data_IF_018660294281
#
_entry.id   IF_018660294281
#
_cell.length_a   1.000
_cell.length_b   1.000
_cell.length_c   1.000
_cell.angle_alpha   90.00
_cell.angle_beta   90.00
_cell.angle_gamma   90.00
#
_symmetry.space_group_name_H-M   'P 1'
#
loop_
_entity.id
_entity.type
_entity.pdbx_description
1 polymer ?
#
# COMPACT_ATOMS: atom_id res chain seq x y z
N UNK A 1 49.71 7.89 12.25
CA UNK A 1 50.26 8.54 10.59
C UNK A 1 49.52 9.30 9.91
N UNK A 2 49.59 10.79 10.48
CA UNK A 2 49.19 12.24 9.76
C UNK A 2 49.77 12.28 8.28
N UNK A 3 48.88 11.86 7.24
CA UNK A 3 49.30 12.05 5.86
C UNK A 3 49.63 13.69 5.66
N UNK A 4 51.34 13.66 5.02
CA UNK A 4 51.25 14.89 4.77
C UNK A 4 50.95 15.21 4.20
N UNK A 5 50.10 16.51 3.69
CA UNK A 5 49.41 16.61 2.63
C UNK A 5 50.37 17.94 1.68
N UNK A 6 50.34 17.58 0.00
CA UNK A 6 51.32 18.02 -0.32
C UNK A 6 51.22 19.77 -0.63
N UNK A 7 52.33 20.62 -0.84
CA UNK A 7 52.01 22.33 -0.05
C UNK A 7 51.70 22.36 -1.69
N UNK A 8 50.93 23.01 -1.91
CA UNK A 8 49.70 24.24 -2.99
C UNK A 8 50.69 24.03 -4.66
N UNK A 9 51.60 24.43 -4.37
CA UNK A 9 52.21 24.83 -5.48
C UNK A 9 52.77 23.58 -6.44
N UNK A 10 52.96 22.43 -5.55
CA UNK A 10 53.23 21.19 -6.17
C UNK A 10 52.23 20.77 -7.01
N UNK A 11 50.81 20.80 -6.42
CA UNK A 11 49.37 20.41 -6.47
C UNK A 11 49.27 21.03 -8.16
N UNK A 12 49.46 22.87 -8.37
CA UNK A 12 49.01 23.25 -9.15
C UNK A 12 50.35 22.84 -10.28
N UNK A 13 51.29 22.45 -10.08
CA UNK A 13 52.10 22.02 -11.16
C UNK A 13 51.87 20.59 -11.71
N UNK A 14 51.50 19.95 -10.96
CA UNK A 14 50.56 18.83 -11.33
C UNK A 14 49.37 18.84 -12.01
N UNK A 15 48.36 19.01 -11.66
CA UNK A 15 47.61 20.30 -12.50
C UNK A 15 47.81 20.54 -13.88
N UNK A 16 48.71 21.48 -14.17
CA UNK A 16 49.25 22.26 -15.19
C UNK A 16 49.52 21.03 -16.18
N UNK A 17 50.38 20.05 -15.42
CA UNK A 17 51.24 18.78 -15.99
C UNK A 17 50.08 17.98 -16.62
N UNK A 18 49.08 18.14 -16.08
CA UNK A 18 48.11 16.99 -16.45
C UNK A 18 47.04 17.69 -17.31
N UNK A 19 46.63 18.78 -17.27
CA UNK A 19 46.29 19.45 -18.20
C UNK A 19 47.10 19.47 -19.72
N UNK A 20 48.40 19.47 -19.82
CA UNK A 20 49.10 19.74 -21.10
C UNK A 20 49.16 18.20 -21.35
N UNK A 21 49.18 17.19 -20.68
CA UNK A 21 48.55 15.87 -21.28
C UNK A 21 47.36 15.39 -21.91
N UNK A 22 47.12 15.95 -21.45
CA UNK A 22 45.07 15.97 -22.15
C UNK A 22 44.94 16.57 -22.81
N UNK A 23 45.63 17.88 -23.50
CA UNK A 23 45.80 18.31 -24.71
C UNK A 23 46.99 17.75 -25.45
N UNK A 24 47.36 17.15 -25.14
CA UNK A 24 48.21 16.38 -26.31
C UNK A 24 47.46 15.08 -26.43
N UNK A 25 47.17 14.37 -26.15
CA UNK A 25 46.14 13.08 -26.26
C UNK A 25 45.13 13.83 -27.09
N UNK A 26 44.36 14.60 -27.06
CA UNK A 26 43.17 15.47 -27.76
C UNK A 26 43.66 15.50 -29.15
N UNK A 27 44.87 15.79 -29.54
CA UNK A 27 45.46 16.72 -30.44
C UNK A 27 45.81 15.46 -31.29
N UNK A 28 46.08 14.07 -30.64
CA UNK A 28 46.75 13.21 -31.36
C UNK A 28 45.76 12.02 -32.15
N UNK A 29 43.87 12.52 -31.10
CA UNK A 29 43.22 11.44 -31.77
C UNK A 29 42.44 12.15 -32.65
N UNK A 30 42.71 13.45 -33.16
CA UNK A 30 41.95 13.93 -34.15
C UNK A 30 42.44 13.73 -35.62
N UNK A 31 43.70 13.54 -36.30
CA UNK A 31 44.16 12.77 -37.40
C UNK A 31 43.47 11.61 -38.02
N UNK A 32 42.22 10.82 -37.22
CA UNK A 32 41.92 9.70 -37.65
C UNK A 32 40.38 10.42 -38.20
N UNK A 33 40.43 9.72 -39.80
CA UNK A 33 39.02 10.31 -40.42
C UNK A 33 37.81 9.28 -39.25
N UNK A 34 36.55 10.30 -39.24
CA UNK A 34 35.96 9.31 -38.26
C UNK A 34 34.87 8.20 -38.94
N UNK A 35 35.36 7.18 -37.97
CA UNK A 35 34.82 6.12 -38.79
C UNK A 35 33.37 5.99 -38.56
N UNK A 36 32.56 6.58 -39.78
CA UNK A 36 30.88 6.21 -39.62
C UNK A 36 30.67 5.40 -39.01
N UNK A 37 30.84 3.92 -38.64
CA UNK A 37 29.95 2.85 -38.52
C UNK A 37 30.59 2.82 -36.95
N UNK A 38 31.47 3.32 -36.32
CA UNK A 38 31.68 3.68 -34.44
C UNK A 38 30.84 4.62 -34.35
N UNK A 39 30.68 5.81 -35.33
CA UNK A 39 29.44 7.00 -34.86
C UNK A 39 27.86 6.72 -34.97
N UNK A 40 27.89 5.21 -35.66
CA UNK A 40 26.50 4.77 -36.10
C UNK A 40 26.04 4.02 -34.76
N UNK A 41 27.29 3.21 -34.44
CA UNK A 41 26.78 2.43 -32.97
C UNK A 41 26.87 2.99 -32.15
N UNK A 42 27.28 4.23 -31.71
CA UNK A 42 27.79 5.20 -30.49
C UNK A 42 26.46 5.57 -30.27
N UNK A 43 25.78 6.44 -31.15
CA UNK A 43 24.64 7.03 -31.51
C UNK A 43 23.19 5.58 -30.99
N UNK A 44 23.27 4.42 -31.11
CA UNK A 44 22.29 3.15 -31.36
C UNK A 44 22.97 3.04 -29.27
N UNK A 45 23.62 2.97 -28.87
CA UNK A 45 23.89 2.58 -27.46
C UNK A 45 24.49 3.86 -26.40
N UNK A 46 24.08 5.11 -27.12
CA UNK A 46 24.09 6.16 -26.24
C UNK A 46 23.11 6.37 -25.32
N UNK A 47 23.01 6.02 -24.28
CA UNK A 47 21.93 6.58 -23.00
C UNK A 47 22.40 8.43 -22.83
N UNK A 48 22.02 8.99 -22.93
CA UNK A 48 21.71 10.73 -22.27
C UNK A 48 21.74 10.30 -21.00
N UNK A 49 23.34 11.36 -20.51
CA UNK A 49 23.43 11.80 -19.06
C UNK A 49 22.15 12.45 -18.48
N UNK A 50 21.76 11.30 -17.47
CA UNK A 50 20.62 11.01 -16.71
C UNK A 50 19.77 10.18 -16.73
N UNK A 51 19.46 9.54 -18.04
CA UNK A 51 18.59 8.47 -17.83
C UNK A 51 19.34 7.00 -18.69
N UNK A 52 19.51 6.65 -17.43
CA UNK A 52 20.53 5.04 -17.55
C UNK A 52 19.58 4.16 -18.40
N UNK A 53 18.27 4.29 -18.86
CA UNK A 53 17.90 2.64 -19.04
C UNK A 53 16.58 3.15 -20.20
N UNK A 54 15.88 2.56 -20.80
CA UNK A 54 14.38 2.77 -21.01
C UNK A 54 13.57 2.65 -19.48
N UNK A 55 12.31 3.23 -19.50
CA UNK A 55 11.99 3.09 -18.20
C UNK A 55 11.30 1.43 -17.78
N UNK A 56 11.02 1.24 -18.46
CA UNK A 56 10.47 -0.36 -18.27
C UNK A 56 11.51 -1.19 -18.08
N UNK A 57 13.18 -0.67 -18.26
CA UNK A 57 14.18 -1.40 -17.35
C UNK A 57 14.68 -0.94 -16.32
N UNK A 58 13.99 0.45 -15.83
CA UNK A 58 14.32 0.71 -14.45
C UNK A 58 14.34 0.06 -13.40
N UNK A 59 15.33 -0.24 -12.03
CA UNK A 59 14.86 -0.83 -11.12
C UNK A 59 13.25 -0.36 -10.10
N UNK A 60 12.29 -1.15 -9.86
CA UNK A 60 11.44 -0.51 -9.80
C UNK A 60 10.17 0.28 -10.37
N UNK A 61 10.78 -0.25 -11.72
CA UNK A 61 9.53 0.96 -12.38
C UNK A 61 7.46 0.11 -13.34
N UNK A 62 7.79 -1.20 -12.25
CA UNK A 62 7.11 -1.98 -11.99
C UNK A 62 5.94 -1.66 -11.02
N UNK A 63 6.71 -0.92 -10.01
CA UNK A 63 5.93 -0.21 -9.00
C UNK A 63 5.24 0.95 -9.16
N UNK A 64 5.26 2.25 -10.04
CA UNK A 64 5.10 2.98 -10.82
C UNK A 64 3.61 3.08 -11.37
N UNK A 65 3.06 1.65 -11.61
CA UNK A 65 2.39 1.62 -12.30
C UNK A 65 0.99 0.88 -11.83
N UNK A 66 1.77 0.01 -10.44
CA UNK A 66 0.84 -0.08 -9.29
C UNK A 66 0.53 0.80 -8.35
N UNK A 67 -0.76 1.53 -8.63
CA UNK A 67 -1.57 2.38 -7.84
C UNK A 67 -1.65 1.36 -6.68
N UNK A 68 -1.10 2.13 -5.68
CA UNK A 68 -0.95 0.78 -4.14
C UNK A 68 -2.73 0.43 -3.69
N UNK A 69 -3.10 -0.46 -3.31
CA UNK A 69 -4.63 -0.71 -3.04
C UNK A 69 -5.43 0.25 -2.25
N UNK A 70 -4.55 0.36 -1.34
CA UNK A 70 -4.83 1.04 -0.64
C UNK A 70 -5.15 2.64 -0.63
N UNK A 71 -4.69 3.77 -2.02
CA UNK A 71 -4.23 4.66 -2.35
C UNK A 71 -6.37 4.88 -3.24
N UNK A 72 -6.72 3.51 -3.64
CA UNK A 72 -8.11 3.63 -4.55
C UNK A 72 -9.39 3.36 -3.55
N UNK A 73 -8.55 3.19 -2.09
CA UNK A 73 -9.78 3.37 -0.88
C UNK A 73 -9.42 4.52 -0.08
N UNK A 74 -8.68 5.21 0.05
CA UNK A 74 -8.67 6.73 -0.07
C UNK A 74 -9.50 7.41 -0.96
N UNK A 75 -9.30 7.29 -2.40
CA UNK A 75 -9.88 8.21 -3.28
C UNK A 75 -11.43 7.88 -3.40
N UNK A 76 -11.99 6.40 -2.46
CA UNK A 76 -13.31 6.08 -2.64
C UNK A 76 -14.29 6.35 -1.66
N UNK A 77 -13.79 7.27 -0.34
CA UNK A 77 -14.21 7.98 0.09
C UNK A 77 -15.16 6.72 1.23
N UNK A 78 -14.38 5.62 0.74
CA UNK A 78 -15.00 4.99 1.86
C UNK A 78 -14.67 4.46 3.35
N UNK A 79 -15.01 5.48 3.99
CA UNK A 79 -14.25 5.86 5.55
C UNK A 79 -15.12 4.32 6.02
N UNK A 80 -14.11 3.67 6.56
CA UNK A 80 -14.49 2.38 7.41
C UNK A 80 -15.98 2.72 8.45
N UNK A 81 -17.14 1.69 8.22
CA UNK A 81 -18.28 1.88 8.69
C UNK A 81 -17.98 2.16 10.08
N UNK A 82 -19.49 2.99 10.58
CA UNK A 82 -18.90 3.58 11.79
C UNK A 82 -19.33 2.96 13.06
N UNK A 83 -18.21 3.04 14.04
CA UNK A 83 -19.04 1.98 15.39
C UNK A 83 -20.20 1.43 15.51
N UNK A 84 -21.08 3.18 15.46
CA UNK A 84 -22.48 2.95 15.67
C UNK A 84 -23.63 2.01 14.50
N UNK A 85 -22.67 2.07 12.70
CA UNK A 85 -23.54 1.17 12.09
C UNK A 85 -22.84 -0.09 12.67
N UNK A 86 -21.95 -0.31 12.70
CA UNK A 86 -21.18 -2.04 12.94
C UNK A 86 -22.37 -2.47 13.95
N UNK A 87 -22.66 -1.60 15.03
CA UNK A 87 -23.35 -1.95 15.96
C UNK A 87 -24.83 -2.16 15.74
N UNK A 88 -25.57 -1.40 14.47
CA UNK A 88 -26.73 -1.77 14.28
C UNK A 88 -26.83 -2.45 13.19
N UNK A 89 -25.75 -2.85 12.30
CA UNK A 89 -25.76 -4.21 11.28
C UNK A 89 -25.63 -5.47 12.29
N UNK A 90 -24.91 -5.77 13.82
CA UNK A 90 -24.89 -6.65 14.31
C UNK A 90 -26.51 -6.71 14.91
N UNK A 91 -26.83 -5.23 15.61
CA UNK A 91 -28.35 -5.74 15.51
C UNK A 91 -29.32 -6.35 15.38
N UNK A 92 -29.38 -5.78 13.72
CA UNK A 92 -30.25 -6.76 12.94
C UNK A 92 -30.09 -7.70 12.66
N UNK A 93 -28.72 -8.22 12.35
CA UNK A 93 -28.66 -9.62 12.08
C UNK A 93 -28.99 -10.68 13.31
N UNK A 94 -28.90 -10.35 14.36
CA UNK A 94 -28.87 -11.28 15.52
C UNK A 94 -30.53 -11.28 15.57
N UNK A 95 -31.08 -9.81 15.36
CA UNK A 95 -32.68 -10.08 15.56
C UNK A 95 -33.49 -10.93 14.57
N UNK A 96 -32.52 -10.81 13.27
CA UNK A 96 -33.38 -11.75 11.86
C UNK A 96 -32.52 -13.45 12.52
N UNK A 97 -31.69 -13.85 13.15
CA UNK A 97 -31.59 -15.06 13.83
C UNK A 97 -32.48 -15.37 14.98
N UNK A 98 -32.84 -14.58 15.88
CA UNK A 98 -34.06 -14.39 16.56
C UNK A 98 -34.82 -14.76 15.70
N UNK A 99 -35.56 -14.36 15.02
CA UNK A 99 -36.96 -14.19 14.34
C UNK A 99 -37.40 -15.74 13.45
N UNK A 100 -36.13 -16.05 12.75
CA UNK A 100 -35.50 -17.63 12.14
C UNK A 100 -35.45 -18.58 12.84
N UNK A 101 -35.10 -18.33 14.34
CA UNK A 101 -35.08 -19.49 15.10
C UNK A 101 -36.45 -19.97 15.73
N UNK A 102 -36.96 -19.02 16.03
CA UNK A 102 -38.61 -18.66 16.60
C UNK A 102 -39.79 -19.21 15.58
N UNK A 103 -39.36 -18.98 14.06
CA UNK A 103 -40.36 -19.64 13.17
C UNK A 103 -40.18 -21.31 13.35
N UNK A 104 -38.63 -21.38 13.04
CA UNK A 104 -38.52 -22.87 13.42
C UNK A 104 -38.82 -23.47 14.82
N UNK A 105 -38.63 -22.65 15.76
CA UNK A 105 -39.84 -23.82 16.88
C UNK A 105 -40.76 -23.51 16.91
N UNK A 106 -41.46 -23.00 16.17
CA UNK A 106 -43.14 -22.82 15.99
C UNK A 106 -43.20 -24.20 14.56
N UNK A 107 -42.75 -24.64 13.86
CA UNK A 107 -42.85 -25.41 13.04
C UNK A 107 -42.74 -26.81 13.58
N UNK A 108 -41.31 -26.80 14.61
CA UNK A 108 -41.27 -28.51 15.31
C UNK A 108 -42.43 -28.66 15.89
N UNK A 109 -43.44 -27.76 16.65
CA UNK A 109 -44.54 -27.22 17.38
C UNK A 109 -45.80 -28.03 16.72
N UNK A 110 -45.50 -27.52 15.81
CA UNK A 110 -46.54 -27.90 14.44
C UNK A 110 -46.81 -29.27 13.84
N UNK A 111 -45.31 -29.58 13.70
CA UNK A 111 -44.90 -31.18 13.22
C UNK A 111 -44.89 -32.30 14.42
N UNK A 112 -45.43 -31.72 15.83
CA UNK A 112 -45.34 -32.82 16.90
C UNK A 112 -43.80 -32.86 17.41
N UNK A 113 -42.95 -32.42 17.12
CA UNK A 113 -41.94 -32.52 17.63
C UNK A 113 -41.26 -31.37 18.57
N UNK A 114 -42.35 -31.04 19.36
CA UNK A 114 -41.59 -29.98 20.77
C UNK A 114 -40.38 -30.14 21.39
N UNK A 115 -39.77 -31.05 21.51
CA UNK A 115 -38.18 -31.57 22.41
C UNK A 115 -37.18 -30.88 21.26
N UNK A 116 -37.58 -30.38 20.34
CA UNK A 116 -36.74 -29.83 18.99
C UNK A 116 -36.79 -29.10 19.36
N UNK A 117 -37.93 -28.17 19.25
CA UNK A 117 -38.16 -26.82 19.35
C UNK A 117 -37.59 -25.98 20.91
N UNK A 118 -37.72 -27.11 21.86
CA UNK A 118 -37.32 -26.34 23.27
C UNK A 118 -35.58 -26.44 23.62
N UNK A 119 -34.83 -27.48 22.62
CA UNK A 119 -33.35 -26.93 22.94
C UNK A 119 -33.41 -25.07 22.33
N UNK A 120 -33.93 -25.11 21.21
CA UNK A 120 -33.69 -24.04 20.24
C UNK A 120 -34.29 -22.52 21.16
N UNK A 121 -35.45 -23.39 21.75
CA UNK A 121 -35.42 -21.76 22.93
C UNK A 121 -34.76 -21.52 23.96
N UNK A 122 -33.72 -22.17 24.03
CA UNK A 122 -32.56 -21.88 24.82
C UNK A 122 -31.72 -20.77 24.19
N UNK A 123 -31.61 -21.06 22.71
CA UNK A 123 -30.24 -20.21 22.23
C UNK A 123 -31.38 -18.89 22.14
N UNK A 124 -32.59 -19.24 21.63
CA UNK A 124 -33.39 -17.67 21.59
C UNK A 124 -32.94 -16.61 23.06
N UNK A 125 -33.09 -17.31 23.70
CA UNK A 125 -33.07 -16.60 25.17
C UNK A 125 -31.35 -16.17 25.39
N UNK A 126 -30.27 -16.91 24.70
CA UNK A 126 -29.22 -16.30 24.81
C UNK A 126 -29.04 -15.33 24.02
N UNK A 127 -29.30 -14.94 22.71
CA UNK A 127 -29.50 -14.11 21.51
C UNK A 127 -30.44 -13.15 21.77
N UNK A 128 -30.99 -13.07 22.52
CA UNK A 128 -31.95 -11.91 23.47
C UNK A 128 -31.05 -11.21 24.62
N UNK A 129 -30.23 -11.89 25.08
CA UNK A 129 -29.07 -11.85 25.82
C UNK A 129 -27.92 -10.50 25.49
N UNK A 130 -27.80 -10.99 24.56
CA UNK A 130 -26.66 -10.66 22.88
C UNK A 130 -27.43 -9.19 22.69
N UNK A 131 -28.59 -9.49 22.33
CA UNK A 131 -29.41 -8.31 21.99
C UNK A 131 -29.56 -6.77 22.97
N UNK A 132 -29.83 -7.08 24.09
CA UNK A 132 -29.20 -6.36 25.55
C UNK A 132 -28.18 -5.79 25.15
N UNK A 133 -27.52 -6.79 24.93
CA UNK A 133 -25.69 -6.31 25.49
C UNK A 133 -25.42 -5.24 24.40
N UNK A 134 -25.52 -5.19 22.88
CA UNK A 134 -25.41 -4.69 21.82
C UNK A 134 -26.10 -3.33 22.05
N UNK A 135 -27.78 -3.54 22.31
CA UNK A 135 -29.01 -2.06 22.67
C UNK A 135 -27.37 -1.33 23.82
N UNK A 136 -27.32 -2.25 24.92
CA UNK A 136 -25.99 -1.17 25.60
C UNK A 136 -25.24 -0.39 25.24
N UNK A 137 -24.60 -1.36 24.77
CA UNK A 137 -22.85 -0.67 23.69
C UNK A 137 -23.40 0.45 22.57
N UNK A 138 -24.85 0.26 22.30
CA UNK A 138 -25.34 1.38 21.02
C UNK A 138 -25.74 2.82 21.37
N UNK A 139 -25.96 2.59 23.29
CA UNK A 139 -26.50 3.85 24.21
C UNK A 139 -25.08 4.11 24.34
N UNK A 140 -23.96 3.51 24.79
CA UNK A 140 -23.05 4.34 25.35
C UNK A 140 -22.41 5.12 24.45
N UNK A 141 -22.51 3.98 22.52
CA UNK A 141 -21.53 5.35 22.23
C UNK A 141 -22.50 6.29 21.46
N UNK A 142 -23.79 6.27 21.55
CA UNK A 142 -24.72 7.42 21.23
C UNK A 142 -24.41 9.07 22.50
N UNK A 143 -24.27 8.32 23.74
CA UNK A 143 -24.23 9.41 24.56
C UNK A 143 -22.74 9.54 25.06
N UNK A 144 -21.80 9.14 24.53
CA UNK A 144 -20.40 9.63 24.21
C UNK A 144 -19.93 10.48 23.03
N UNK A 145 -20.76 10.59 22.02
CA UNK A 145 -20.46 11.58 21.25
C UNK A 145 -21.26 12.56 21.50
N UNK A 146 -21.84 13.00 22.95
CA UNK A 146 -22.89 13.90 22.99
C UNK A 146 -21.39 14.81 24.00
N UNK A 147 -20.34 14.20 24.52
CA UNK A 147 -19.86 14.95 25.51
C UNK A 147 -17.97 14.90 24.96
N UNK A 148 -18.02 15.25 23.78
CA UNK A 148 -16.99 16.00 23.19
C UNK A 148 -17.21 16.99 22.21
#
# INVERSE_FOLDING_TARGET
MAGRRKPYAQIEKEINEMKRQMDAYRSSCVRKKPNQEKEKLQQVFSYTVGSILPHELLPGSDLLGREPSHEKALRTGKHGKSRLEQLNELYEAVLQEVESRMAYAAEMLALGRPDKGEAVEREILERFSELRRIHELMQRETGGSNNQ
#
